data_IF_300632857936
#
_entry.id   IF_300632857936
#
_cell.length_a   1.000
_cell.length_b   1.000
_cell.length_c   1.000
_cell.angle_alpha   90.00
_cell.angle_beta   90.00
_cell.angle_gamma   90.00
#
_symmetry.space_group_name_H-M   'P 1'
#
loop_
_entity.id
_entity.type
_entity.pdbx_description
1 polymer ?
#
# COMPACT_ATOMS: atom_id res chain seq x y z
N UNK A 1 39.31 22.57 19.85
CA UNK A 1 38.58 23.75 18.89
C UNK A 1 38.25 23.64 17.89
N UNK A 2 39.29 23.46 16.57
CA UNK A 2 39.07 22.92 15.30
C UNK A 2 38.74 21.11 15.33
N UNK A 3 38.76 20.72 16.04
CA UNK A 3 38.23 19.07 15.72
C UNK A 3 36.33 19.19 16.19
N UNK A 4 36.52 19.88 16.98
CA UNK A 4 35.17 19.95 17.38
C UNK A 4 33.92 20.51 16.72
N UNK A 5 34.42 21.46 15.66
CA UNK A 5 33.71 22.54 14.87
C UNK A 5 33.57 21.20 13.90
N UNK A 6 34.75 20.73 12.93
CA UNK A 6 34.32 19.39 12.22
C UNK A 6 33.12 18.21 12.83
N UNK A 7 33.01 18.18 13.22
CA UNK A 7 31.91 17.10 13.95
C UNK A 7 30.48 17.78 14.05
N UNK A 8 30.65 18.72 14.29
CA UNK A 8 29.37 19.56 14.21
C UNK A 8 28.88 19.53 12.95
N UNK A 9 30.02 20.39 11.82
CA UNK A 9 29.39 20.10 10.73
C UNK A 9 29.11 18.97 10.10
N UNK A 10 29.99 17.80 10.16
CA UNK A 10 29.39 16.25 9.89
C UNK A 10 27.60 16.06 10.57
N UNK A 11 27.98 16.49 11.52
CA UNK A 11 26.22 15.68 12.35
C UNK A 11 25.59 17.13 11.36
N UNK A 12 25.40 18.04 11.62
CA UNK A 12 24.26 18.80 10.35
C UNK A 12 24.73 18.83 9.09
N UNK A 13 25.65 17.93 8.34
CA UNK A 13 25.54 17.51 6.99
C UNK A 13 24.92 16.35 6.74
N UNK A 14 24.66 15.28 7.85
CA UNK A 14 23.78 14.10 8.12
C UNK A 14 22.36 14.25 8.65
N UNK A 15 22.22 15.37 9.21
CA UNK A 15 20.63 15.87 9.38
C UNK A 15 20.33 16.20 7.91
N UNK A 16 20.58 17.19 7.61
CA UNK A 16 20.25 17.79 6.11
C UNK A 16 20.22 16.58 4.70
N UNK A 17 20.43 15.88 4.53
CA UNK A 17 21.05 15.06 4.10
C UNK A 17 19.44 13.66 4.05
N UNK A 18 19.00 13.74 5.21
CA UNK A 18 18.13 13.16 5.35
C UNK A 18 16.91 13.99 5.01
N UNK A 19 15.85 12.83 4.13
CA UNK A 19 14.92 13.19 3.21
C UNK A 19 13.69 12.88 3.71
N UNK A 20 12.75 13.08 4.45
CA UNK A 20 11.06 12.95 5.07
C UNK A 20 10.78 11.94 4.45
N UNK A 21 10.82 10.57 4.74
CA UNK A 21 9.84 9.11 4.10
C UNK A 21 8.51 9.74 4.73
N UNK A 22 7.68 9.71 3.73
CA UNK A 22 6.07 9.56 4.02
C UNK A 22 5.48 7.87 3.88
N UNK A 23 5.05 7.79 4.96
CA UNK A 23 3.99 6.90 5.08
C UNK A 23 3.02 6.77 4.55
N UNK A 24 2.60 5.73 3.75
CA UNK A 24 0.99 5.56 3.21
C UNK A 24 -0.27 5.77 4.40
N UNK A 25 -1.24 6.76 3.76
CA UNK A 25 -2.28 6.63 4.44
C UNK A 25 -3.09 5.64 4.36
N UNK A 26 -3.41 5.04 5.34
CA UNK A 26 -4.61 3.87 5.18
C UNK A 26 -5.79 4.57 5.35
N UNK A 27 -5.89 5.69 6.38
CA UNK A 27 -7.50 6.18 7.00
C UNK A 27 -7.73 7.39 4.86
N UNK A 28 -6.66 7.64 4.45
CA UNK A 28 -7.43 8.27 3.07
C UNK A 28 -7.57 7.16 2.06
N UNK A 29 -6.49 5.81 2.18
CA UNK A 29 -6.74 4.58 1.71
C UNK A 29 -8.42 3.65 1.73
N UNK A 30 -9.01 4.31 2.61
CA UNK A 30 -10.21 3.83 3.02
C UNK A 30 -11.23 4.13 2.28
N UNK A 31 -10.95 5.83 1.91
CA UNK A 31 -11.67 6.75 0.92
C UNK A 31 -11.09 6.23 -0.35
N UNK A 32 -10.33 6.02 -0.70
CA UNK A 32 -9.65 5.33 -2.34
C UNK A 32 -10.59 4.64 -2.55
N UNK A 33 -10.25 3.24 -1.76
CA UNK A 33 -11.37 1.84 -1.72
C UNK A 33 -12.45 2.05 -1.51
N UNK A 34 -13.23 2.73 -0.54
CA UNK A 34 -14.91 3.25 -1.31
C UNK A 34 -15.54 3.57 -2.28
N UNK A 35 -14.43 4.12 -2.98
CA UNK A 35 -14.70 5.44 -4.17
C UNK A 35 -14.61 4.54 -5.51
N UNK A 36 -13.23 3.49 -5.36
CA UNK A 36 -13.00 2.82 -6.50
C UNK A 36 -13.02 1.14 -6.47
N UNK A 37 -12.66 0.41 -4.83
CA UNK A 37 -12.65 -0.61 -4.93
C UNK A 37 -14.27 -1.53 -4.13
N UNK A 38 -14.82 -1.08 -3.67
CA UNK A 38 -15.70 -1.56 -2.67
C UNK A 38 -17.21 -2.37 -3.56
N UNK A 39 -17.27 -1.63 -4.64
CA UNK A 39 -18.34 -2.21 -5.91
C UNK A 39 -17.75 -4.05 -6.32
N UNK A 40 -16.77 -4.16 -6.13
CA UNK A 40 -16.20 -5.61 -6.20
C UNK A 40 -15.71 -6.54 -4.88
N UNK A 41 -15.35 -5.45 -4.11
CA UNK A 41 -14.81 -5.76 -2.97
C UNK A 41 -14.88 -5.32 -1.27
N UNK A 42 -16.60 -5.46 -1.59
CA UNK A 42 -17.17 -4.85 -0.41
C UNK A 42 -17.05 -5.78 0.59
N UNK A 43 -16.35 -4.87 2.04
CA UNK A 43 -16.31 -6.16 3.34
C UNK A 43 -15.16 -7.44 3.15
N UNK A 44 -14.19 -6.98 1.78
CA UNK A 44 -12.71 -7.75 1.91
C UNK A 44 -13.16 -8.96 0.65
N UNK A 45 -14.26 -8.70 0.27
CA UNK A 45 -14.34 -10.06 -0.86
C UNK A 45 -14.22 -9.98 -1.45
N UNK A 46 -15.29 -11.02 -2.99
CA UNK A 46 -14.55 -10.48 -4.48
C UNK A 46 -16.02 -10.93 -5.24
N UNK A 47 -16.84 -9.94 -5.75
CA UNK A 47 -18.00 -10.44 -6.38
C UNK A 47 -17.93 -11.50 -7.62
N UNK A 48 -16.67 -11.42 -8.26
CA UNK A 48 -16.36 -11.85 -9.14
C UNK A 48 -15.78 -13.61 -9.24
N UNK A 49 -14.97 -13.26 -8.09
CA UNK A 49 -14.51 -14.84 -7.62
C UNK A 49 -14.39 -14.86 -6.14
N UNK A 50 -15.02 -15.98 -5.56
CA UNK A 50 -15.62 -15.51 -4.29
C UNK A 50 -14.63 -16.64 -3.09
N UNK A 51 -13.47 -17.10 -4.29
CA UNK A 51 -12.39 -17.57 -3.45
C UNK A 51 -11.51 -16.44 -3.33
N UNK A 52 -11.29 -15.62 -4.11
CA UNK A 52 -10.03 -14.56 -4.48
C UNK A 52 -10.58 -13.25 -3.45
N UNK A 53 -10.85 -13.51 -2.36
CA UNK A 53 -11.25 -12.38 -1.52
C UNK A 53 -9.61 -11.47 -0.76
N UNK A 54 -10.19 -10.52 -0.30
CA UNK A 54 -8.59 -9.61 0.00
C UNK A 54 -8.30 -10.18 1.78
N UNK A 55 -8.97 -11.32 2.28
CA UNK A 55 -8.23 -11.97 3.25
C UNK A 55 -7.18 -11.82 3.36
N UNK A 56 -6.25 -12.23 4.26
CA UNK A 56 -5.09 -12.53 4.50
C UNK A 56 -4.99 -13.90 3.68
N UNK A 57 -5.34 -14.60 4.33
CA UNK A 57 -5.44 -16.15 3.83
C UNK A 57 -5.30 -16.33 2.25
N UNK A 58 -6.49 -15.64 1.68
CA UNK A 58 -6.77 -15.30 0.14
C UNK A 58 -5.76 -14.67 -0.63
N UNK A 59 -5.34 -13.74 0.28
CA UNK A 59 -3.57 -12.74 -0.28
C UNK A 59 -2.57 -13.85 -0.23
N UNK A 60 -2.30 -14.60 0.45
CA UNK A 60 -1.27 -15.25 0.51
C UNK A 60 -0.67 -16.71 -0.14
N UNK A 61 -2.68 -17.40 -0.61
CA UNK A 61 -2.58 -17.74 -1.35
C UNK A 61 -2.77 -17.71 -2.99
N UNK A 62 -3.44 -16.49 -3.47
CA UNK A 62 -3.45 -15.95 -4.50
C UNK A 62 -2.63 -14.84 -5.28
N UNK A 63 -2.39 -13.79 -4.44
CA UNK A 63 -1.80 -12.58 -4.58
C UNK A 63 -0.45 -12.90 -4.96
N UNK A 64 0.48 -12.77 -6.35
CA UNK A 64 1.59 -12.94 -6.81
C UNK A 64 2.39 -12.40 -6.05
N UNK A 65 4.27 -12.83 -5.36
CA UNK A 65 4.98 -12.07 -4.33
C UNK A 65 4.39 -11.47 -3.36
N UNK A 66 3.07 -11.66 -2.61
CA UNK A 66 2.41 -11.15 -1.46
C UNK A 66 3.41 -11.51 -0.04
N UNK A 67 4.04 -12.57 -0.18
CA UNK A 67 4.63 -13.42 1.13
C UNK A 67 6.31 -12.13 1.07
N UNK A 68 6.95 -11.53 -0.45
CA UNK A 68 8.01 -10.80 -0.44
C UNK A 68 7.59 -9.32 0.03
N UNK A 69 6.54 -8.80 -0.19
CA UNK A 69 6.06 -7.44 0.44
C UNK A 69 4.46 -7.48 0.13
N UNK A 70 4.21 -7.33 1.30
CA UNK A 70 2.44 -7.55 1.32
C UNK A 70 2.30 -6.02 0.83
N UNK A 71 2.66 -4.93 1.00
CA UNK A 71 1.90 -3.58 0.35
C UNK A 71 2.26 -3.70 -1.10
N UNK A 72 3.63 -3.97 -1.25
CA UNK A 72 4.48 -3.86 -2.79
C UNK A 72 3.12 -4.78 -3.77
N UNK A 73 2.78 -5.71 -3.47
CA UNK A 73 1.90 -7.32 -3.81
C UNK A 73 0.76 -6.13 -4.85
N UNK A 74 0.17 -5.82 -3.56
CA UNK A 74 -0.81 -4.87 -3.75
C UNK A 74 -0.97 -3.99 -4.31
N UNK A 75 -0.06 -3.15 -4.22
CA UNK A 75 0.40 -2.13 -5.30
C UNK A 75 0.57 -2.18 -6.77
N UNK A 76 0.97 -3.39 -7.15
CA UNK A 76 1.30 -3.92 -8.25
C UNK A 76 0.18 -4.04 -9.06
N UNK A 77 -0.65 -5.19 -8.04
CA UNK A 77 -2.13 -5.68 -8.47
C UNK A 77 -3.33 -4.59 -8.82
N UNK A 78 -3.21 -3.35 -7.95
CA UNK A 78 -3.93 -2.08 -7.96
C UNK A 78 -3.37 -1.56 -9.47
N UNK A 79 -2.20 -1.10 -9.72
CA UNK A 79 -1.58 -0.78 -11.26
C UNK A 79 -2.03 -1.61 -12.26
N UNK A 80 -2.00 -2.74 -12.25
CA UNK A 80 -2.16 -3.14 -13.74
C UNK A 80 -3.19 -4.14 -13.58
N UNK A 81 -4.00 -3.99 -12.90
CA UNK A 81 -5.47 -5.21 -12.99
C UNK A 81 -4.87 -6.75 -13.09
N UNK A 82 -5.92 -7.23 -13.25
CA UNK A 82 -5.44 -8.76 -13.42
C UNK A 82 -7.12 -9.31 -13.67
N UNK A 83 -7.36 -9.98 -14.73
CA UNK A 83 -8.68 -10.62 -15.76
C UNK A 83 -10.03 -8.99 -15.35
N UNK A 84 -11.00 -9.83 -14.90
CA UNK A 84 -12.08 -8.92 -14.48
C UNK A 84 -11.69 -7.73 -13.88
N UNK A 85 -10.31 -7.28 -13.13
CA UNK A 85 -9.88 -6.65 -12.40
C UNK A 85 -9.50 -5.81 -13.14
N UNK A 86 -9.81 -4.16 -13.54
CA UNK A 86 -9.08 -3.39 -14.04
C UNK A 86 -8.16 -2.59 -13.53
N UNK A 87 -7.02 -2.00 -14.54
CA UNK A 87 -5.75 -1.21 -13.66
C UNK A 87 -5.93 -0.17 -13.34
N UNK A 88 -5.72 0.22 -12.41
CA UNK A 88 -5.58 1.71 -11.58
C UNK A 88 -4.52 2.62 -12.09
N UNK A 89 -3.73 2.16 -12.43
CA UNK A 89 -2.26 2.98 -12.87
C UNK A 89 -3.12 3.57 -14.76
N UNK A 90 -2.69 5.50 -13.78
CA UNK A 90 -3.23 6.39 -14.98
C UNK A 90 -4.86 7.11 -14.70
N UNK A 91 -5.08 6.13 -13.73
CA UNK A 91 -6.91 6.52 -12.88
C UNK A 91 -6.59 7.42 -11.80
N UNK A 92 -5.59 6.00 -11.04
CA UNK A 92 -5.25 6.81 -9.29
C UNK A 92 -3.86 7.25 -9.57
N UNK A 93 -3.37 8.25 -8.78
CA UNK A 93 -1.99 8.07 -8.49
C UNK A 93 -1.33 7.31 -7.47
N UNK A 94 -0.04 7.57 -7.43
CA UNK A 94 1.17 6.98 -7.31
C UNK A 94 0.60 6.42 -5.50
N UNK A 95 0.48 8.02 -4.99
CA UNK A 95 0.01 8.04 -3.68
C UNK A 95 -1.31 7.64 -3.32
N UNK A 96 -2.33 7.65 -4.11
CA UNK A 96 -3.50 6.78 -3.91
C UNK A 96 -3.50 5.48 -3.67
N UNK A 97 -2.91 4.84 -4.83
CA UNK A 97 -2.52 3.53 -4.64
C UNK A 97 -1.82 3.01 -3.45
N UNK A 98 -0.64 3.62 -3.19
CA UNK A 98 -0.17 3.34 -2.05
C UNK A 98 -0.63 3.16 -0.50
N UNK A 99 -1.61 4.36 -0.89
CA UNK A 99 -2.55 4.41 0.24
C UNK A 99 -3.90 3.75 0.62
N UNK A 100 -4.32 2.77 -0.69
CA UNK A 100 -5.52 1.69 -0.79
C UNK A 100 -4.58 0.89 -0.37
N UNK A 101 -3.41 0.61 -1.11
CA UNK A 101 -2.60 -0.53 -0.46
C UNK A 101 -2.58 -0.95 0.88
N UNK A 102 -1.81 0.05 1.61
CA UNK A 102 -2.10 0.24 3.15
C UNK A 102 -3.35 -0.31 3.94
N UNK A 103 -4.40 0.45 3.29
CA UNK A 103 -6.01 0.08 3.80
C UNK A 103 -6.22 -1.12 3.54
N UNK A 104 -6.12 -1.97 2.61
CA UNK A 104 -5.97 -3.25 2.45
C UNK A 104 -5.18 -4.44 3.76
N UNK A 105 -4.41 -4.33 3.58
CA UNK A 105 -3.10 -4.66 4.28
C UNK A 105 -3.62 -5.10 5.88
N UNK A 106 -3.91 -3.19 6.15
CA UNK A 106 -4.45 -3.32 7.52
C UNK A 106 -5.55 -4.05 7.62
N UNK A 107 -6.81 -4.14 7.06
CA UNK A 107 -8.10 -4.47 7.13
C UNK A 107 -7.74 -6.16 6.84
N UNK A 108 -7.11 -6.79 5.95
CA UNK A 108 -6.71 -8.15 6.06
C UNK A 108 -6.16 -8.62 7.22
N UNK A 109 -5.15 -7.92 7.93
CA UNK A 109 -4.73 -8.50 9.04
C UNK A 109 -5.63 -8.71 10.41
N UNK A 110 -6.83 -7.28 10.35
CA UNK A 110 -7.51 -7.56 11.37
C UNK A 110 -8.76 -8.23 10.41
N UNK A 111 -9.07 -9.28 9.95
CA UNK A 111 -10.18 -9.52 9.30
C UNK A 111 -11.06 -9.23 8.74
N UNK A 112 -10.90 -7.80 8.24
CA UNK A 112 -11.80 -7.21 8.05
C UNK A 112 -13.35 -7.27 8.84
N UNK A 113 -12.76 -6.70 9.80
CA UNK A 113 -13.78 -6.65 11.51
C UNK A 113 -13.48 -5.36 11.59
#
# INVERSE_FOLDING_TARGET
MRRLLSFIALCLALVLGATPSFAADADHGAQVFSANCAACHMGGGNVVNAERTLKKDALESYLANYSAGHEEAIQYQVTNGKNAMPAFGGKLSASDIADVAAYVESMSQKGWA
#
